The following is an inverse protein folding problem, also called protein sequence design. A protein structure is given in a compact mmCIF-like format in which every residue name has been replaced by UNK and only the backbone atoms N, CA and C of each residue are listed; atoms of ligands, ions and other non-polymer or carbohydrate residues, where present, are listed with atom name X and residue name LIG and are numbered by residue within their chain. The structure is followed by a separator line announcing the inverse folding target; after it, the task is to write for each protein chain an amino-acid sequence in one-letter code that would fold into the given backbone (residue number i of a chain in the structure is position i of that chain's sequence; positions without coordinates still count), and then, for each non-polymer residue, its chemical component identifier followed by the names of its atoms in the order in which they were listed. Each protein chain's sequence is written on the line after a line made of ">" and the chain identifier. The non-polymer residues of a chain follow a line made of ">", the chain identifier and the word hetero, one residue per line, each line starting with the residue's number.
data_IF_594315641695
#
_entry.id   IF_594315641695
#
_cell.length_a   1.000
_cell.length_b   1.000
_cell.length_c   1.000
_cell.angle_alpha   90.00
_cell.angle_beta   90.00
_cell.angle_gamma   90.00
#
_symmetry.space_group_name_H-M   'P 1'
#
loop_
_entity.id
_entity.type
_entity.pdbx_description
1 polymer ?
#
# COMPACT_ATOMS: atom_id res chain seq x y z
N UNK A 1 -0.77 -15.11 -3.78
CA UNK A 1 0.55 -14.82 -3.25
C UNK A 1 -0.18 -14.18 -1.80
N UNK A 2 0.92 -14.98 -0.88
CA UNK A 2 0.38 -14.18 0.62
C UNK A 2 1.84 -14.32 1.51
N UNK A 3 2.16 -12.62 2.22
CA UNK A 3 3.29 -12.38 3.02
C UNK A 3 3.01 -13.95 4.16
N UNK A 4 4.55 -14.10 3.91
CA UNK A 4 5.01 -15.12 5.06
C UNK A 4 4.57 -14.84 6.92
N UNK A 5 4.27 -15.66 7.19
CA UNK A 5 4.02 -16.27 8.81
C UNK A 5 4.62 -16.31 9.65
N UNK A 6 4.38 -15.81 11.08
CA UNK A 6 5.18 -16.23 12.03
C UNK A 6 6.21 -17.64 12.10
N UNK A 7 7.54 -17.54 12.29
CA UNK A 7 7.57 -19.27 12.10
C UNK A 7 7.95 -19.56 10.43
N UNK A 8 7.64 -19.53 9.48
CA UNK A 8 7.88 -19.89 8.47
C UNK A 8 8.97 -19.58 7.40
N UNK A 9 9.80 -18.63 8.13
CA UNK A 9 11.28 -18.15 7.81
C UNK A 9 12.06 -19.68 8.28
N UNK A 10 11.73 -19.67 9.42
CA UNK A 10 12.96 -20.18 10.30
C UNK A 10 12.40 -21.90 9.50
N UNK A 11 11.30 -22.56 8.38
CA UNK A 11 11.10 -23.89 8.09
C UNK A 11 12.01 -23.77 6.66
N UNK A 12 12.37 -22.61 5.94
CA UNK A 12 12.90 -22.39 4.94
C UNK A 12 14.69 -22.85 5.00
N UNK A 13 15.03 -22.99 4.14
CA UNK A 13 16.83 -23.30 3.95
C UNK A 13 17.42 -21.62 4.49
N UNK A 14 18.22 -21.61 5.04
CA UNK A 14 19.27 -20.23 5.43
C UNK A 14 19.50 -19.91 4.14
N UNK A 15 19.72 -20.03 2.91
CA UNK A 15 20.58 -19.86 1.90
C UNK A 15 18.80 -19.00 0.90
N UNK A 16 17.77 -19.09 1.43
CA UNK A 16 16.60 -18.62 0.85
C UNK A 16 16.49 -17.93 1.81
N UNK A 17 16.16 -17.72 2.85
CA UNK A 17 15.49 -16.77 4.14
C UNK A 17 15.66 -15.55 3.35
N UNK A 18 17.05 -14.64 2.75
CA UNK A 18 17.17 -13.26 2.37
C UNK A 18 15.97 -12.91 1.33
N UNK A 19 15.77 -13.54 0.48
CA UNK A 19 14.72 -13.76 -0.66
C UNK A 19 13.70 -13.76 -0.52
N UNK A 20 12.93 -14.97 0.38
CA UNK A 20 12.05 -14.83 0.93
C UNK A 20 11.18 -13.76 1.58
N UNK A 21 12.21 -13.27 2.71
CA UNK A 21 12.01 -11.84 3.20
C UNK A 21 11.65 -10.78 2.93
N UNK A 22 12.41 -10.05 1.65
CA UNK A 22 12.39 -9.45 0.74
C UNK A 22 10.59 -9.44 -0.22
N UNK A 23 10.89 -11.25 -0.75
CA UNK A 23 9.57 -10.86 -1.30
C UNK A 23 7.94 -10.81 -0.46
N UNK A 24 8.14 -11.20 0.78
CA UNK A 24 7.24 -11.06 1.43
C UNK A 24 7.08 -10.09 2.06
N UNK A 25 8.13 -9.01 1.93
CA UNK A 25 8.01 -7.29 2.96
C UNK A 25 7.36 -6.71 1.48
N UNK A 26 7.75 -7.43 0.21
CA UNK A 26 7.16 -6.24 -0.87
C UNK A 26 5.69 -6.40 -0.93
N UNK A 27 5.10 -8.04 -0.72
CA UNK A 27 3.89 -8.32 -0.63
C UNK A 27 3.05 -7.34 0.11
N UNK A 28 3.72 -7.22 1.57
CA UNK A 28 2.94 -6.25 2.66
C UNK A 28 2.36 -4.81 2.60
N UNK A 29 3.91 -4.61 1.93
CA UNK A 29 4.61 -2.97 1.40
C UNK A 29 2.94 -2.38 0.65
N UNK A 30 2.66 -3.81 -0.56
CA UNK A 30 1.81 -3.44 -1.41
C UNK A 30 0.32 -3.37 -1.05
N UNK A 31 0.06 -4.09 -0.25
CA UNK A 31 -0.99 -4.55 0.30
C UNK A 31 -1.60 -3.39 1.39
N UNK A 32 -0.96 -2.86 2.54
CA UNK A 32 -0.70 -1.87 3.37
C UNK A 32 -0.91 -0.57 2.46
N UNK A 33 0.06 -0.33 1.58
CA UNK A 33 -0.55 0.90 0.62
C UNK A 33 -1.74 0.84 -0.08
N UNK A 34 -1.97 -0.30 -0.73
CA UNK A 34 -3.50 -0.13 -0.65
C UNK A 34 -4.59 -0.05 0.22
N UNK A 35 -4.34 -0.72 1.59
CA UNK A 35 -5.65 -0.47 2.26
C UNK A 35 -5.69 1.36 3.10
N UNK A 36 -4.62 1.52 3.14
CA UNK A 36 -4.55 2.90 3.52
C UNK A 36 -4.88 3.88 2.53
N UNK A 37 -4.49 3.58 0.89
CA UNK A 37 -4.98 4.27 0.26
C UNK A 37 -6.27 4.48 -0.04
N UNK A 38 -7.07 3.24 0.18
CA UNK A 38 -8.37 3.23 0.04
C UNK A 38 -9.23 3.87 1.17
N UNK A 39 -8.93 3.40 2.30
CA UNK A 39 -8.96 4.01 3.51
C UNK A 39 -9.60 5.42 3.88
N UNK A 40 -8.39 6.18 3.31
CA UNK A 40 -8.67 7.42 3.44
C UNK A 40 -9.15 7.95 1.87
N UNK A 41 -9.54 7.44 0.58
CA UNK A 41 -10.77 7.76 0.19
C UNK A 41 -12.18 7.58 0.60
N UNK A 42 -12.12 6.13 1.23
CA UNK A 42 -13.61 6.45 1.53
C UNK A 42 -13.80 6.93 3.10
N UNK A 43 -12.88 7.56 4.04
CA UNK A 43 -13.14 8.53 4.90
C UNK A 43 -13.50 10.07 4.37
N UNK A 44 -13.20 10.48 3.32
CA UNK A 44 -13.21 11.69 2.45
C UNK A 44 -14.70 10.94 1.80
N UNK A 45 -15.10 10.50 1.23
CA UNK A 45 -16.81 10.33 0.79
C UNK A 45 -17.35 10.51 1.39
N UNK A 46 -17.21 9.11 2.97
CA UNK A 46 -18.03 9.66 3.90
C UNK A 46 -18.69 11.07 4.89
N UNK A 47 -17.15 11.74 5.19
CA UNK A 47 -17.33 13.26 5.09
C UNK A 47 -18.27 13.99 4.22
N UNK A 48 -18.11 13.71 3.12
CA UNK A 48 -18.75 14.50 2.07
C UNK A 48 -20.23 14.16 2.17
N UNK A 49 -20.76 13.07 3.30
CA UNK A 49 -21.70 13.05 2.60
C UNK A 49 -22.00 12.19 1.96
N UNK A 50 -21.39 11.26 0.67
CA UNK A 50 -21.33 10.65 -0.61
C UNK A 50 -20.69 9.65 -0.76
N UNK A 51 -21.55 8.79 -1.11
CA UNK A 51 -20.70 7.04 -1.20
C UNK A 51 -20.27 7.49 -3.06
N UNK A 52 -19.47 6.50 -3.28
CA UNK A 52 -18.97 6.27 -3.90
C UNK A 52 -19.79 5.79 -5.33
N UNK A 53 -19.56 6.09 -6.61
CA UNK A 53 -20.51 5.69 -7.36
C UNK A 53 -20.80 4.04 -7.75
N UNK A 54 -21.88 3.90 -7.48
CA UNK A 54 -22.36 1.87 -7.97
C UNK A 54 -21.66 1.50 -8.82
N UNK A 55 -22.07 2.52 -10.25
CA UNK A 55 -21.55 1.80 -11.52
C UNK A 55 -20.30 2.06 -11.73
N UNK A 56 -19.78 0.57 -12.34
CA UNK A 56 -18.38 0.39 -11.96
C UNK A 56 -17.39 0.82 -12.82
N UNK A 57 -18.23 1.61 -13.78
CA UNK A 57 -17.13 2.50 -15.06
C UNK A 57 -16.67 3.66 -14.43
N UNK A 58 -18.03 4.44 -14.00
CA UNK A 58 -17.60 5.46 -13.48
C UNK A 58 -17.12 5.76 -12.09
N UNK A 59 -17.34 4.46 -11.47
CA UNK A 59 -16.33 4.03 -9.97
C UNK A 59 -14.89 4.06 -10.27
N UNK A 60 -14.40 3.36 -11.24
CA UNK A 60 -13.08 3.22 -11.73
C UNK A 60 -12.68 4.46 -12.02
N UNK A 61 -13.25 5.07 -13.02
CA UNK A 61 -12.89 6.65 -13.68
C UNK A 61 -12.63 7.61 -12.68
N UNK A 62 -13.32 7.60 -11.39
CA UNK A 62 -13.01 8.55 -10.34
C UNK A 62 -12.29 7.96 -9.15
N UNK A 63 -12.25 6.82 -9.35
CA UNK A 63 -10.77 6.36 -8.70
C UNK A 63 -9.32 6.78 -9.02
N UNK A 64 -9.42 6.39 -10.38
CA UNK A 64 -8.33 6.56 -11.52
C UNK A 64 -7.79 7.76 -11.78
N UNK A 65 -8.79 9.12 -11.51
CA UNK A 65 -8.56 10.36 -11.59
C UNK A 65 -7.69 10.97 -9.89
N UNK A 66 -8.77 10.03 -8.80
CA UNK A 66 -8.24 10.15 -7.68
C UNK A 66 -6.47 10.35 -7.36
N UNK A 67 -6.10 8.68 -8.08
CA UNK A 67 -4.82 8.32 -7.81
C UNK A 67 -3.78 8.73 -9.04
N UNK A 68 -4.64 9.40 -9.88
CA UNK A 68 -3.28 10.18 -10.92
C UNK A 68 -3.27 11.59 -10.57
N UNK A 69 -3.88 12.64 -9.70
CA UNK A 69 -3.50 13.63 -8.76
C UNK A 69 -3.14 13.81 -7.34
N UNK A 70 -3.21 12.53 -7.14
CA UNK A 70 -2.34 12.34 -5.52
C UNK A 70 -0.86 11.96 -6.48
N UNK A 71 -0.62 11.01 -7.21
CA UNK A 71 0.80 10.81 -7.33
C UNK A 71 1.10 11.86 -8.70
N UNK A 72 0.50 12.87 -8.94
CA UNK A 72 1.23 14.27 -9.78
C UNK A 72 1.27 14.84 -8.35
N UNK A 73 0.56 15.17 -7.64
CA UNK A 73 1.29 16.15 -6.28
C UNK A 73 2.34 15.34 -5.89
N UNK A 74 2.89 14.23 -5.62
CA UNK A 74 3.30 13.53 -4.80
C UNK A 74 4.84 13.27 -5.48
N UNK A 75 4.95 13.40 -7.23
CA UNK A 75 6.25 13.63 -8.16
C UNK A 75 6.37 15.50 -8.56
N UNK A 76 5.83 16.08 -7.84
CA UNK A 76 5.81 17.44 -7.71
C UNK A 76 6.32 17.89 -6.76
N UNK A 77 5.85 16.79 -5.52
CA UNK A 77 6.38 18.18 -4.13
C UNK A 77 7.39 17.28 -3.33
N UNK A 78 7.53 16.11 -4.37
CA UNK A 78 8.59 14.74 -3.37
C UNK A 78 8.20 14.50 -2.29
N UNK A 79 7.32 14.41 -1.79
CA UNK A 79 6.23 14.40 -0.51
C UNK A 79 5.47 13.12 -0.28
N UNK A 80 6.40 12.32 0.19
CA UNK A 80 5.52 10.44 0.04
C UNK A 80 5.66 9.68 1.31
N UNK A 81 4.32 10.13 1.84
CA UNK A 81 3.95 9.49 3.48
C UNK A 81 4.78 7.69 3.46
N UNK A 82 3.64 7.53 2.00
CA UNK A 82 4.49 5.59 2.10
C UNK A 82 5.80 5.30 1.57
N UNK A 83 6.40 5.95 1.20
CA UNK A 83 7.86 6.09 1.08
C UNK A 83 8.72 6.17 2.11
N UNK A 84 8.11 7.73 3.01
CA UNK A 84 8.83 7.31 4.39
C UNK A 84 7.83 6.58 5.26
N UNK A 85 6.93 5.93 5.32
CA UNK A 85 6.38 4.81 6.63
C UNK A 85 7.30 3.79 6.22
N UNK A 86 8.01 3.54 5.32
CA UNK A 86 8.43 2.04 4.60
C UNK A 86 10.18 1.93 4.70
N UNK A 87 10.54 3.46 4.09
CA UNK A 87 11.96 3.60 5.08
C UNK A 87 12.03 3.43 6.30
N UNK A 88 11.59 3.81 7.20
CA UNK A 88 11.63 3.74 8.77
C UNK A 88 11.77 2.34 8.84
N UNK A 89 10.85 1.68 8.40
CA UNK A 89 10.07 0.23 8.79
C UNK A 89 11.27 -0.42 8.92
N UNK A 90 12.11 -0.50 7.80
CA UNK A 90 13.15 -1.04 7.60
C UNK A 90 14.40 -0.77 8.56
N UNK A 91 14.76 0.23 9.00
CA UNK A 91 15.79 0.52 9.85
C UNK A 91 14.97 0.13 11.47
N UNK A 92 13.65 0.43 11.81
CA UNK A 92 13.28 -0.27 12.90
C UNK A 92 13.51 -1.57 13.14
N UNK A 93 13.32 -2.05 12.05
CA UNK A 93 12.97 -3.54 11.72
C UNK A 93 14.07 -4.18 11.52
N UNK A 94 15.52 -4.01 11.55
CA UNK A 94 16.86 -4.42 11.43
C UNK A 94 17.97 -4.58 12.22
#
# INVERSE_FOLDING_TARGET
>A
MTPLKDGDLARLVPSVRPAAQLMSGAITLVRQTIEWGMGSVEKVYRRLLRPLPYDVIKRKLRLDNLFRLANYRVRTVEVSQIRTTFVYWKEDNA
#
